data_IF_217860747759
#
_entry.id   IF_217860747759
#
_cell.length_a   1.000
_cell.length_b   1.000
_cell.length_c   1.000
_cell.angle_alpha   90.00
_cell.angle_beta   90.00
_cell.angle_gamma   90.00
#
_symmetry.space_group_name_H-M   'P 1'
#
loop_
_entity.id
_entity.type
_entity.pdbx_description
1 polymer ?
#
# COMPACT_ATOMS: atom_id res chain seq x y z
N UNK A 1 -16.05 37.52 -61.07
CA UNK A 1 -15.11 36.30 -60.56
C UNK A 1 -15.57 35.97 -59.38
N UNK A 2 -15.96 34.44 -58.79
CA UNK A 2 -16.03 33.79 -57.74
C UNK A 2 -14.71 33.96 -56.36
N UNK A 3 -14.36 33.92 -55.71
CA UNK A 3 -15.37 33.42 -54.22
C UNK A 3 -15.26 34.44 -52.74
N UNK A 4 -16.82 34.08 -52.30
CA UNK A 4 -16.97 33.96 -51.13
C UNK A 4 -15.80 33.64 -50.00
N UNK A 5 -15.43 34.71 -48.99
CA UNK A 5 -14.88 33.64 -47.64
C UNK A 5 -15.62 33.54 -46.80
N UNK A 6 -16.19 33.00 -46.20
CA UNK A 6 -16.42 32.82 -44.27
C UNK A 6 -14.93 32.51 -43.75
N UNK A 7 -15.41 33.31 -42.81
CA UNK A 7 -14.59 33.35 -41.28
C UNK A 7 -15.49 33.25 -40.24
N UNK A 8 -16.48 32.47 -39.93
CA UNK A 8 -17.13 32.39 -38.28
C UNK A 8 -15.98 31.42 -37.66
N UNK A 9 -15.44 32.55 -36.75
CA UNK A 9 -14.31 31.69 -36.06
C UNK A 9 -15.57 31.23 -34.89
N UNK A 10 -15.40 29.95 -34.54
CA UNK A 10 -15.68 29.33 -33.14
C UNK A 10 -14.73 29.58 -32.16
N UNK A 11 -15.13 30.15 -31.04
CA UNK A 11 -14.58 30.13 -29.87
C UNK A 11 -14.98 28.82 -29.12
N UNK A 12 -14.01 27.42 -29.56
CA UNK A 12 -14.19 26.63 -28.70
C UNK A 12 -14.14 26.73 -26.97
N UNK A 13 -14.97 26.98 -26.01
CA UNK A 13 -14.80 27.60 -24.08
C UNK A 13 -14.13 25.88 -24.41
N UNK A 14 -13.07 25.49 -24.06
CA UNK A 14 -12.21 24.63 -23.26
C UNK A 14 -13.14 24.08 -21.77
N UNK A 15 -14.30 23.47 -22.22
CA UNK A 15 -14.98 23.65 -20.43
C UNK A 15 -13.86 22.52 -19.88
N UNK A 16 -12.73 23.20 -18.73
CA UNK A 16 -12.27 22.96 -17.85
C UNK A 16 -13.17 21.62 -17.14
N UNK A 17 -13.00 20.12 -17.11
CA UNK A 17 -13.48 19.53 -16.50
C UNK A 17 -12.85 18.93 -15.06
N UNK A 18 -13.39 20.10 -14.26
CA UNK A 18 -13.00 20.03 -12.86
C UNK A 18 -13.54 18.98 -12.33
N UNK A 19 -12.34 17.80 -12.62
CA UNK A 19 -13.12 16.59 -11.68
C UNK A 19 -12.76 17.30 -9.99
N UNK A 20 -14.37 17.36 -9.94
CA UNK A 20 -14.40 17.72 -7.97
C UNK A 20 -14.28 16.53 -7.83
N UNK A 21 -13.02 16.56 -6.81
CA UNK A 21 -12.36 15.29 -6.08
C UNK A 21 -14.23 15.17 -4.62
N UNK A 22 -14.52 14.08 -4.53
CA UNK A 22 -15.83 14.17 -3.64
C UNK A 22 -15.45 14.17 -2.07
N UNK A 23 -15.19 15.49 -1.50
CA UNK A 23 -14.77 15.21 -0.12
C UNK A 23 -15.88 14.95 0.72
N UNK A 24 -15.90 14.06 0.64
CA UNK A 24 -17.03 13.41 2.06
C UNK A 24 -16.79 11.84 2.37
N UNK A 25 -15.73 11.72 2.60
CA UNK A 25 -15.12 10.14 3.25
C UNK A 25 -15.42 9.49 5.08
N UNK A 26 -15.88 10.18 5.92
CA UNK A 26 -16.12 10.15 7.16
C UNK A 26 -17.23 8.95 7.22
N UNK A 27 -17.69 8.27 6.04
CA UNK A 27 -19.26 7.45 6.06
C UNK A 27 -18.91 6.35 4.66
N UNK A 28 -17.70 6.65 3.83
CA UNK A 28 -17.87 6.13 2.57
C UNK A 28 -16.88 4.60 3.09
N UNK A 29 -17.50 3.84 2.64
CA UNK A 29 -16.68 2.19 2.09
C UNK A 29 -15.76 2.21 0.89
N UNK A 30 -14.36 2.45 1.03
CA UNK A 30 -13.41 2.54 -0.03
C UNK A 30 -14.09 1.12 -1.08
N UNK A 31 -14.46 1.91 -1.91
CA UNK A 31 -14.62 0.47 -3.34
C UNK A 31 -12.76 -0.36 -3.82
N UNK A 32 -12.98 -1.49 -4.25
CA UNK A 32 -12.16 -1.96 -4.45
C UNK A 32 -11.36 -1.36 -5.23
N UNK A 33 -11.39 -0.68 -6.48
CA UNK A 33 -10.92 0.40 -7.34
C UNK A 33 -9.99 1.08 -6.84
N UNK A 34 -10.55 1.89 -5.70
CA UNK A 34 -10.08 2.89 -5.19
C UNK A 34 -9.23 2.56 -4.12
N UNK A 35 -9.03 1.52 -3.93
CA UNK A 35 -8.07 0.48 -2.55
C UNK A 35 -7.09 0.25 -3.54
N UNK A 36 -7.25 -0.22 -4.80
CA UNK A 36 -6.02 -0.21 -5.76
C UNK A 36 -5.32 0.85 -6.46
N UNK A 37 -6.04 1.98 -6.44
CA UNK A 37 -5.62 3.26 -6.46
C UNK A 37 -4.49 4.05 -5.36
N UNK A 38 -5.15 3.39 -4.12
CA UNK A 38 -4.36 4.17 -2.88
C UNK A 38 -3.20 3.51 -3.01
N UNK A 39 -3.35 1.90 -2.90
CA UNK A 39 -2.33 1.26 -2.62
C UNK A 39 -1.15 1.37 -3.84
N UNK A 40 -1.56 1.57 -5.08
CA UNK A 40 -0.39 2.06 -5.91
C UNK A 40 0.28 3.26 -5.39
N UNK A 41 -0.56 4.42 -5.02
CA UNK A 41 0.51 5.56 -4.65
C UNK A 41 1.21 5.23 -3.24
N UNK A 42 0.99 4.35 -2.39
CA UNK A 42 2.06 3.82 -1.74
C UNK A 42 3.01 3.19 -1.89
N UNK A 43 2.93 2.09 -3.02
CA UNK A 43 3.94 1.60 -3.13
C UNK A 43 4.55 2.36 -4.16
N UNK A 44 4.29 3.32 -4.77
CA UNK A 44 5.09 4.75 -5.40
C UNK A 44 5.94 5.44 -4.41
N UNK A 45 5.52 5.62 -3.54
CA UNK A 45 6.37 6.13 -2.36
C UNK A 45 7.52 5.59 -2.07
N UNK A 46 7.36 3.77 -1.90
CA UNK A 46 7.95 3.23 -1.00
C UNK A 46 9.00 2.82 -2.40
N UNK A 47 8.63 2.72 -3.29
CA UNK A 47 9.33 2.82 -4.79
C UNK A 47 10.58 3.66 -5.02
N UNK A 48 10.03 4.83 -5.03
CA UNK A 48 11.06 5.89 -5.20
C UNK A 48 11.73 5.79 -3.54
N UNK A 49 11.40 5.57 -2.68
CA UNK A 49 12.75 5.66 -1.62
C UNK A 49 13.30 3.79 -1.75
N UNK A 50 13.40 3.32 -2.57
CA UNK A 50 13.64 2.08 -2.60
C UNK A 50 15.51 2.72 -3.25
N UNK A 51 16.45 1.72 -2.69
CA UNK A 51 17.42 2.13 -3.16
C UNK A 51 18.26 1.41 -4.39
N UNK A 52 18.46 2.30 -5.52
CA UNK A 52 18.46 1.61 -6.75
C UNK A 52 20.38 1.40 -6.80
N UNK A 53 21.10 0.66 -6.90
CA UNK A 53 22.29 0.59 -6.42
C UNK A 53 22.72 0.88 -8.14
N UNK A 54 23.68 1.66 -7.63
CA UNK A 54 25.10 2.95 -8.51
C UNK A 54 25.44 2.27 -9.88
N UNK A 55 25.95 1.00 -9.30
CA UNK A 55 26.46 -0.37 -10.43
C UNK A 55 25.98 -0.69 -11.16
N UNK A 56 24.41 -0.26 -11.25
CA UNK A 56 23.29 -0.94 -12.49
C UNK A 56 24.09 0.12 -13.53
N UNK A 57 24.16 -0.43 -14.41
CA UNK A 57 24.11 0.70 -15.26
C UNK A 57 22.43 1.23 -16.19
N UNK A 58 21.66 0.10 -15.73
CA UNK A 58 19.89 0.38 -16.22
C UNK A 58 19.26 1.69 -15.15
N UNK A 59 18.58 2.10 -15.80
CA UNK A 59 17.68 3.40 -15.41
C UNK A 59 16.82 2.69 -14.36
N UNK A 60 16.59 2.84 -12.93
CA UNK A 60 15.88 2.63 -11.84
C UNK A 60 14.41 2.33 -13.23
N UNK A 61 13.35 1.08 -13.04
CA UNK A 61 12.33 0.78 -13.86
C UNK A 61 11.31 1.93 -12.96
N UNK A 62 10.41 1.96 -13.93
CA UNK A 62 8.95 2.45 -13.77
C UNK A 62 8.53 1.77 -12.84
N UNK A 63 7.22 2.26 -11.50
CA UNK A 63 6.51 1.05 -10.74
C UNK A 63 5.95 0.48 -11.96
N UNK A 64 5.09 1.09 -13.11
CA UNK A 64 4.37 -0.19 -13.55
C UNK A 64 5.06 -1.31 -13.95
N UNK A 65 6.56 -1.21 -14.11
CA UNK A 65 7.26 -2.10 -15.16
C UNK A 65 7.62 -3.27 -13.84
N UNK A 66 7.76 -3.11 -12.80
CA UNK A 66 8.21 -3.82 -11.67
C UNK A 66 6.73 -4.21 -10.88
N UNK A 67 6.09 -3.18 -10.53
CA UNK A 67 4.81 -4.16 -9.83
C UNK A 67 3.32 -3.31 -10.80
N UNK A 68 3.24 -4.07 -11.72
CA UNK A 68 1.51 -3.75 -12.72
C UNK A 68 0.30 -3.78 -12.16
N UNK A 69 -0.41 -3.37 -12.67
CA UNK A 69 -1.89 -3.49 -11.52
C UNK A 69 -2.42 -4.56 -11.64
N UNK A 70 -2.02 -5.94 -12.17
CA UNK A 70 -2.39 -6.82 -11.44
C UNK A 70 -2.16 -7.10 -10.30
N UNK A 71 -0.85 -6.91 -10.24
CA UNK A 71 0.17 -7.34 -8.44
C UNK A 71 -0.64 -6.05 -7.46
N UNK A 72 -1.27 -5.06 -7.71
CA UNK A 72 -1.81 -4.52 -7.22
C UNK A 72 -2.37 -4.86 -6.42
N UNK A 73 -3.84 -5.41 -7.56
CA UNK A 73 -5.22 -6.22 -7.10
C UNK A 73 -5.14 -7.09 -6.39
N UNK A 74 -4.14 -8.09 -6.90
CA UNK A 74 -3.63 -9.31 -5.63
C UNK A 74 -2.96 -8.94 -4.37
N UNK A 75 -2.49 -7.80 -4.26
CA UNK A 75 -1.90 -7.03 -2.85
C UNK A 75 -3.49 -6.96 -2.10
N UNK A 76 -4.16 -6.32 -3.14
CA UNK A 76 -5.49 -5.31 -2.13
C UNK A 76 -6.34 -6.94 -1.55
N UNK A 77 -6.30 -7.64 -2.40
CA UNK A 77 -7.12 -8.55 -2.14
C UNK A 77 -7.05 -9.55 -1.46
N UNK A 78 -5.20 -10.26 -1.53
CA UNK A 78 -4.54 -10.71 -0.20
C UNK A 78 -4.73 -9.80 1.07
N UNK A 79 -4.94 -8.86 1.11
CA UNK A 79 -4.78 -8.04 3.05
C UNK A 79 -5.91 -8.16 3.18
N UNK A 80 -7.17 -7.95 2.29
CA UNK A 80 -8.19 -8.04 2.89
C UNK A 80 -9.07 -9.05 2.77
N UNK A 81 -8.57 -10.46 2.54
CA UNK A 81 -8.69 -11.79 2.63
C UNK A 81 -8.48 -12.16 4.25
N UNK A 82 -6.81 -11.45 4.73
CA UNK A 82 -6.25 -11.78 5.98
C UNK A 82 -7.45 -11.23 6.84
N UNK A 83 -7.51 -10.16 6.26
CA UNK A 83 -8.07 -8.89 7.26
C UNK A 83 -9.78 -9.77 7.45
N UNK A 84 -10.44 -10.32 6.79
CA UNK A 84 -11.62 -10.76 7.30
C UNK A 84 -11.16 -12.44 7.85
N UNK A 85 -10.04 -13.05 7.59
CA UNK A 85 -9.86 -14.36 8.45
C UNK A 85 -9.43 -13.73 9.61
N UNK A 86 -9.20 -12.72 10.07
CA UNK A 86 -9.07 -12.55 11.16
C UNK A 86 -9.95 -12.34 12.29
N UNK A 87 -11.12 -11.88 11.54
CA UNK A 87 -12.59 -11.85 11.92
C UNK A 87 -13.36 -12.88 12.37
N UNK A 88 -13.08 -13.82 11.09
CA UNK A 88 -14.22 -14.90 11.31
C UNK A 88 -13.69 -16.34 11.84
N UNK A 89 -12.35 -16.43 11.56
CA UNK A 89 -11.11 -17.79 12.44
C UNK A 89 -10.84 -17.46 13.72
N UNK A 90 -10.52 -16.05 13.94
CA UNK A 90 -10.04 -15.77 15.42
C UNK A 90 -11.24 -15.08 16.55
N UNK A 91 -11.59 -14.64 15.55
CA UNK A 91 -13.16 -13.86 16.25
C UNK A 91 -12.47 -12.99 17.28
N UNK A 92 -11.38 -11.95 16.05
CA UNK A 92 -10.96 -10.52 16.67
C UNK A 92 -10.91 -9.39 15.01
N UNK A 93 -11.98 -9.04 15.23
CA UNK A 93 -12.48 -8.29 14.15
C UNK A 93 -11.32 -7.01 14.32
N UNK A 94 -10.68 -6.25 12.86
CA UNK A 94 -9.68 -5.30 13.31
C UNK A 94 -10.90 -4.47 13.20
N UNK A 95 -10.68 -3.71 14.71
CA UNK A 95 -11.58 -2.59 14.96
C UNK A 95 -11.27 -1.34 14.23
N UNK A 96 -11.94 -0.22 14.65
CA UNK A 96 -11.23 1.52 14.47
C UNK A 96 -10.41 1.93 15.03
N UNK A 97 -10.97 1.57 16.68
CA UNK A 97 -9.75 1.39 17.88
C UNK A 97 -8.49 1.18 17.54
N UNK A 98 -8.31 -0.09 16.92
CA UNK A 98 -6.65 -0.46 16.40
C UNK A 98 -6.18 0.27 14.79
N UNK A 99 -7.18 0.34 14.38
CA UNK A 99 -6.99 1.28 13.43
C UNK A 99 -6.00 2.01 13.57
N UNK A 100 -6.47 2.89 14.82
CA UNK A 100 -6.03 4.19 14.71
C UNK A 100 -5.01 4.40 16.05
N UNK A 101 -5.10 3.03 16.70
CA UNK A 101 -3.71 2.78 17.40
C UNK A 101 -2.36 2.38 16.67
N UNK A 102 -2.75 1.84 16.01
CA UNK A 102 -1.88 1.77 14.70
C UNK A 102 -1.05 2.89 14.15
N UNK A 103 -2.25 3.55 13.48
CA UNK A 103 -1.81 5.38 13.24
C UNK A 103 -1.02 6.04 13.90
N UNK A 104 -1.55 5.69 15.26
CA UNK A 104 -0.56 6.69 16.17
C UNK A 104 0.52 6.13 16.63
N UNK A 105 1.13 4.47 16.50
CA UNK A 105 1.82 4.32 16.55
C UNK A 105 3.14 4.31 15.64
N UNK A 106 2.22 3.96 14.54
CA UNK A 106 3.32 4.39 13.32
C UNK A 106 4.33 6.31 13.39
N UNK A 107 3.04 7.19 13.71
CA UNK A 107 3.52 8.49 14.20
C UNK A 107 4.58 8.66 14.88
N UNK A 108 4.45 7.93 15.68
CA UNK A 108 5.17 7.51 17.15
C UNK A 108 7.09 6.97 17.19
N UNK A 109 6.64 5.83 16.29
CA UNK A 109 7.89 4.88 16.19
C UNK A 109 8.88 4.89 14.99
N UNK A 110 7.76 5.46 13.99
CA UNK A 110 8.70 5.41 13.06
C UNK A 110 10.05 5.75 12.98
N UNK A 111 11.17 4.74 12.03
CA UNK A 111 12.15 5.52 11.70
C UNK A 111 12.51 6.52 10.58
N UNK A 112 11.17 6.56 9.77
CA UNK A 112 11.58 7.35 8.55
C UNK A 112 10.48 8.20 8.55
N UNK A 113 10.04 9.32 9.73
CA UNK A 113 9.05 10.37 9.94
C UNK A 113 8.73 10.86 7.95
N UNK A 114 10.01 11.18 7.62
CA UNK A 114 9.40 12.43 6.34
C UNK A 114 9.06 11.56 4.98
N UNK A 115 9.56 10.09 5.03
CA UNK A 115 8.67 9.39 4.62
C UNK A 115 7.12 8.80 4.73
N UNK A 116 6.99 8.57 6.11
CA UNK A 116 5.14 8.44 6.83
C UNK A 116 4.20 9.72 6.12
N UNK A 117 5.31 10.83 6.05
CA UNK A 117 4.29 12.20 5.63
C UNK A 117 4.03 12.32 4.30
N UNK A 118 5.45 11.49 3.63
CA UNK A 118 4.44 11.59 2.33
C UNK A 118 3.63 10.48 1.71
N UNK A 119 3.85 9.34 2.54
CA UNK A 119 3.09 8.36 2.16
C UNK A 119 1.70 8.93 2.77
N UNK A 120 1.13 10.01 3.64
CA UNK A 120 -0.18 10.41 4.50
C UNK A 120 -0.57 11.48 3.03
N UNK A 121 0.38 11.95 2.80
CA UNK A 121 0.08 13.26 1.78
C UNK A 121 -0.65 12.22 0.14
N UNK A 122 0.43 11.36 -0.05
CA UNK A 122 0.08 10.22 -1.15
C UNK A 122 -1.68 9.81 -0.97
N UNK A 123 -1.80 9.78 0.52
CA UNK A 123 -3.44 9.24 0.59
C UNK A 123 -4.18 10.65 0.91
N UNK A 124 -3.75 11.81 0.24
CA UNK A 124 -4.50 13.03 0.60
C UNK A 124 -4.99 13.48 2.20
N UNK A 125 -3.76 12.93 3.20
CA UNK A 125 -4.37 13.14 4.46
C UNK A 125 -5.47 12.48 4.54
N UNK A 126 -6.44 11.72 4.46
CA UNK A 126 -7.82 11.30 5.07
C UNK A 126 -7.27 10.43 5.66
N UNK A 127 -7.66 10.75 7.13
CA UNK A 127 -7.87 9.37 8.20
C UNK A 127 -8.19 8.08 7.83
N UNK A 128 -9.25 8.36 7.25
CA UNK A 128 -9.96 6.70 6.95
C UNK A 128 -9.18 5.74 5.50
N UNK A 129 -8.82 6.89 4.28
CA UNK A 129 -7.67 6.20 3.59
C UNK A 129 -6.95 5.57 4.58
N UNK A 130 -6.28 6.64 5.06
CA UNK A 130 -4.72 5.96 5.37
C UNK A 130 -5.06 4.68 6.70
N UNK A 131 -6.45 4.79 7.45
CA UNK A 131 -6.64 3.80 8.44
C UNK A 131 -6.75 2.73 7.33
N UNK A 132 -7.64 2.94 6.20
CA UNK A 132 -8.33 1.30 5.54
C UNK A 132 -7.17 0.88 4.69
N UNK A 133 -6.24 1.39 4.01
CA UNK A 133 -5.67 1.04 3.06
C UNK A 133 -3.63 0.75 3.57
N UNK A 134 -3.05 2.00 4.94
CA UNK A 134 -2.11 1.69 4.72
C UNK A 134 -1.91 0.92 6.48
N UNK A 135 -2.62 1.42 7.41
CA UNK A 135 -2.88 0.71 9.27
C UNK A 135 -2.92 -0.66 8.78
N UNK A 136 -4.26 -1.06 8.20
CA UNK A 136 -4.99 -2.20 8.09
C UNK A 136 -3.78 -3.21 7.35
N UNK A 137 -3.36 -2.70 6.36
CA UNK A 137 -2.42 -3.56 5.79
C UNK A 137 -0.96 -4.53 6.86
N UNK A 138 -0.58 -3.38 7.34
CA UNK A 138 0.65 -3.65 8.01
C UNK A 138 -0.24 -4.26 9.33
N UNK A 139 -1.32 -3.85 9.92
CA UNK A 139 -1.66 -4.16 11.40
C UNK A 139 -2.11 -6.22 10.55
N UNK A 140 -2.79 -6.29 9.71
CA UNK A 140 -3.27 -7.65 9.27
C UNK A 140 -1.96 -8.31 9.03
N UNK A 141 -0.79 -7.69 8.91
CA UNK A 141 0.29 -8.68 8.26
C UNK A 141 0.79 -8.76 10.28
N UNK A 142 1.25 -7.83 10.70
CA UNK A 142 1.61 -8.00 11.90
C UNK A 142 0.73 -9.29 13.21
N UNK A 143 -0.72 -8.78 12.96
CA UNK A 143 -1.44 -9.62 13.88
C UNK A 143 -1.48 -11.22 13.58
N UNK A 144 -1.64 -11.47 12.34
CA UNK A 144 -1.09 -12.82 11.74
C UNK A 144 0.42 -13.42 11.96
N UNK A 145 1.35 -12.81 11.85
CA UNK A 145 2.69 -13.10 12.30
C UNK A 145 2.64 -13.26 13.31
N UNK A 146 2.21 -12.66 14.51
CA UNK A 146 2.02 -12.53 16.35
C UNK A 146 1.85 -14.07 16.08
N UNK A 147 0.42 -14.05 15.80
CA UNK A 147 -0.80 -15.23 15.65
C UNK A 147 0.60 -16.68 15.46
N UNK A 148 1.23 -16.52 14.52
CA UNK A 148 2.09 -17.74 13.69
C UNK A 148 3.76 -18.04 15.03
N UNK A 149 3.52 -16.89 15.76
CA UNK A 149 4.60 -16.63 16.55
C UNK A 149 4.58 -17.28 17.83
N UNK A 150 2.93 -17.39 18.36
CA UNK A 150 2.60 -17.55 19.03
C UNK A 150 2.01 -19.20 19.35
N UNK A 151 1.69 -19.93 17.87
CA UNK A 151 1.66 -21.00 17.90
C UNK A 151 2.32 -22.01 17.16
N UNK A 152 3.52 -22.31 18.06
CA UNK A 152 4.37 -22.94 17.50
C UNK A 152 3.56 -24.50 17.31
N UNK A 153 2.92 -25.21 18.03
CA UNK A 153 2.51 -26.78 17.99
C UNK A 153 1.65 -27.21 16.64
N UNK A 154 1.02 -26.45 16.25
CA UNK A 154 -0.47 -26.79 15.35
C UNK A 154 -0.83 -26.10 13.99
N UNK A 155 -0.44 -25.40 13.60
CA UNK A 155 -0.95 -24.88 11.98
C UNK A 155 -0.32 -24.75 10.70
N UNK A 156 0.48 -25.73 10.56
CA UNK A 156 1.45 -25.95 9.19
C UNK A 156 0.91 -25.19 7.94
N UNK A 157 -0.15 -24.25 7.68
CA UNK A 157 -1.38 -23.88 6.85
C UNK A 157 -1.12 -22.60 6.47
N UNK A 158 -0.24 -22.06 7.56
CA UNK A 158 0.05 -20.44 7.39
C UNK A 158 1.08 -20.03 6.76
N UNK A 159 2.02 -20.79 6.39
CA UNK A 159 3.94 -20.49 6.00
C UNK A 159 3.70 -21.20 4.31
N UNK A 160 2.94 -22.22 4.10
CA UNK A 160 2.75 -22.62 2.35
C UNK A 160 2.10 -21.37 1.70
N UNK A 161 1.84 -20.36 2.22
CA UNK A 161 1.23 -19.19 1.66
C UNK A 161 1.82 -18.04 1.07
N UNK A 162 2.93 -17.19 2.37
CA UNK A 162 3.61 -16.44 1.74
C UNK A 162 4.84 -17.64 0.95
N UNK A 163 4.83 -18.92 0.88
CA UNK A 163 6.59 -19.04 0.16
C UNK A 163 5.45 -18.90 -1.56
N UNK A 164 4.33 -18.76 -1.60
CA UNK A 164 3.44 -19.73 -2.91
C UNK A 164 2.90 -18.26 -3.72
N UNK A 165 3.06 -17.04 -2.73
CA UNK A 165 3.42 -15.51 -3.66
C UNK A 165 4.37 -15.01 -3.85
N UNK A 166 5.28 -15.94 -3.70
CA UNK A 166 6.63 -15.76 -4.27
C UNK A 166 7.06 -16.52 -5.63
N UNK A 167 5.82 -16.92 -6.14
CA UNK A 167 5.99 -17.87 -7.75
C UNK A 167 5.51 -16.96 -8.87
N UNK A 168 4.46 -15.45 -8.67
CA UNK A 168 4.69 -14.58 -9.38
C UNK A 168 6.02 -13.45 -9.32
N UNK A 169 7.15 -13.95 -8.96
CA UNK A 169 7.86 -12.85 -8.36
C UNK A 169 9.02 -12.70 -10.25
N UNK A 170 8.76 -11.19 -10.37
CA UNK A 170 9.90 -10.63 -11.39
C UNK A 170 11.31 -10.33 -10.73
N UNK A 171 12.20 -11.45 -11.17
CA UNK A 171 13.10 -12.22 -10.59
C UNK A 171 14.33 -10.09 -10.90
N UNK A 172 13.88 -9.06 -11.05
CA UNK A 172 14.50 -7.47 -10.87
C UNK A 172 14.16 -7.29 -9.30
N UNK A 173 13.15 -7.54 -8.37
CA UNK A 173 13.49 -7.10 -7.43
C UNK A 173 12.82 -8.38 -6.44
N UNK A 174 13.68 -8.94 -5.33
CA UNK A 174 13.19 -9.34 -4.20
C UNK A 174 12.78 -8.61 -3.16
N UNK A 175 11.34 -9.03 -3.32
CA UNK A 175 10.03 -8.21 -2.00
C UNK A 175 10.75 -8.39 -0.74
N UNK A 176 11.88 -7.78 -0.15
CA UNK A 176 11.37 -7.58 1.40
C UNK A 176 10.20 -7.47 1.78
N UNK A 177 9.32 -8.25 1.72
CA UNK A 177 7.95 -7.58 2.26
C UNK A 177 7.93 -6.85 3.59
N UNK A 178 7.25 -6.05 2.97
CA UNK A 178 7.13 -4.77 4.26
C UNK A 178 8.62 -5.26 5.06
N UNK A 179 9.69 -4.74 5.47
CA UNK A 179 10.52 -5.01 6.22
C UNK A 179 10.57 -3.85 7.35
N UNK A 180 9.56 -4.12 8.54
CA UNK A 180 9.18 -3.30 9.35
C UNK A 180 9.94 -1.90 9.26
N UNK A 181 8.78 -1.02 9.56
CA UNK A 181 9.25 0.54 9.80
C UNK A 181 9.96 0.37 11.07
N UNK A 182 9.64 -0.77 11.88
CA UNK A 182 10.08 -1.00 13.71
C UNK A 182 10.85 -2.34 13.02
N UNK A 183 12.42 -1.86 13.69
CA UNK A 183 13.54 -2.89 13.90
C UNK A 183 13.44 -3.95 14.23
N UNK A 184 14.19 -4.92 13.37
CA UNK A 184 14.76 -6.31 14.11
C UNK A 184 14.92 -6.74 15.65
N UNK A 185 14.55 -8.13 15.60
CA UNK A 185 14.70 -8.93 16.77
C UNK A 185 16.29 -8.43 16.95
N UNK A 186 16.61 -7.90 18.38
CA UNK A 186 18.03 -7.75 18.97
C UNK A 186 17.97 -9.69 19.37
N UNK A 187 18.90 -10.19 18.40
CA UNK A 187 19.36 -11.56 19.18
C UNK A 187 20.84 -11.61 18.65
N UNK A 188 21.74 -11.32 19.92
CA UNK A 188 22.96 -11.35 20.13
C UNK A 188 24.06 -10.48 19.66
N UNK A 189 24.89 -10.04 20.52
CA UNK A 189 26.52 -10.41 20.91
C UNK A 189 26.43 -9.46 21.80
N UNK A 190 27.13 -10.29 23.25
CA UNK A 190 27.49 -9.62 24.43
C UNK A 190 27.84 -10.62 25.44
N UNK A 191 28.67 -11.55 24.91
CA UNK A 191 29.15 -12.32 25.73
C UNK A 191 30.70 -11.72 25.62
N UNK A 192 31.05 -10.72 26.95
CA UNK A 192 32.37 -11.25 27.80
C UNK A 192 32.18 -11.37 29.32
#
# INVERSE_FOLDING_TARGET
MRPVLYAVAFAVAIASVCVTQPKNLSRRTLTFAQRVSYQRAVEDVYWRHRIWPKERPDPKPSLDAVFPRAQLETKVQDYLRDSQMLGDHWQKPITAEQLQAEMNRMARDTKRPGVLRELFQALGNDPVVIAECLARSILAERLIADLSAGNLSSTGLYRRRLDSNDTHQCALCPMDTHRSVDGQRNDRLGRQ
#
